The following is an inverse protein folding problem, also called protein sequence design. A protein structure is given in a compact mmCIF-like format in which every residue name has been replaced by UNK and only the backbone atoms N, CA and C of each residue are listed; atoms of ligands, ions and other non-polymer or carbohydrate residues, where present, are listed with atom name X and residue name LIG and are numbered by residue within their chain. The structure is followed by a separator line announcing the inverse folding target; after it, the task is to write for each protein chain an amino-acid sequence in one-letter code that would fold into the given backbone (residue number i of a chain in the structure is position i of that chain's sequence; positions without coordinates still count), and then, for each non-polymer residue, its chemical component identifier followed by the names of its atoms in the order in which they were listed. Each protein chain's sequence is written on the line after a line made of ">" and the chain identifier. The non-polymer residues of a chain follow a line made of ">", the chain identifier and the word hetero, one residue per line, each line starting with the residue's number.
data_IF_661410026392
#
_entry.id   IF_661410026392
#
_cell.length_a   1.000
_cell.length_b   1.000
_cell.length_c   1.000
_cell.angle_alpha   90.00
_cell.angle_beta   90.00
_cell.angle_gamma   90.00
#
_symmetry.space_group_name_H-M   'P 1'
#
loop_
_entity.id
_entity.type
_entity.pdbx_description
1 polymer ?
#
# COMPACT_ATOMS: atom_id res chain seq x y z
N UNK A 1 -24.84 -17.21 22.88
CA UNK A 1 -24.67 -15.91 21.96
C UNK A 1 -23.61 -15.58 22.03
N UNK A 2 -22.76 -15.06 21.21
CA UNK A 2 -23.11 -15.30 20.04
C UNK A 2 -21.73 -15.77 19.15
N UNK A 3 -21.63 -16.46 18.16
CA UNK A 3 -21.47 -17.28 17.02
C UNK A 3 -19.98 -16.10 16.28
N UNK A 4 -19.12 -16.67 16.87
CA UNK A 4 -17.99 -16.47 15.51
C UNK A 4 -16.93 -17.24 15.06
N UNK A 5 -17.22 -18.26 14.35
CA UNK A 5 -16.36 -19.25 13.89
C UNK A 5 -15.17 -18.53 13.33
N UNK A 6 -14.02 -19.50 13.15
CA UNK A 6 -13.04 -18.83 12.85
C UNK A 6 -12.91 -18.61 11.40
N UNK A 7 -12.63 -17.62 10.85
CA UNK A 7 -12.53 -16.98 9.90
C UNK A 7 -11.47 -17.72 8.45
N UNK A 8 -11.18 -18.66 8.79
CA UNK A 8 -10.25 -19.52 8.10
C UNK A 8 -10.71 -20.21 7.05
N UNK A 9 -11.09 -19.25 5.80
CA UNK A 9 -11.61 -19.28 4.56
C UNK A 9 -11.09 -18.91 3.13
N UNK A 10 -11.40 -17.47 3.77
CA UNK A 10 -11.06 -16.42 2.74
C UNK A 10 -10.08 -15.78 2.34
N UNK A 11 -9.91 -15.71 4.01
CA UNK A 11 -8.41 -15.08 4.30
C UNK A 11 -7.33 -15.62 4.04
N UNK A 12 -6.99 -16.85 4.27
CA UNK A 12 -6.14 -17.63 3.70
C UNK A 12 -5.49 -18.15 2.90
N UNK A 13 -6.51 -17.84 1.70
CA UNK A 13 -6.70 -18.26 0.05
C UNK A 13 -6.01 -16.81 -0.55
N UNK A 14 -6.27 -16.10 -0.39
CA UNK A 14 -5.65 -14.65 -0.49
C UNK A 14 -4.41 -14.24 0.14
N UNK A 15 -4.22 -14.34 1.23
CA UNK A 15 -2.73 -14.60 2.01
C UNK A 15 -1.96 -15.69 1.51
N UNK A 16 -2.29 -16.46 0.84
CA UNK A 16 -1.27 -17.42 0.21
C UNK A 16 -1.30 -16.99 -1.25
N UNK A 17 -2.33 -16.63 -1.86
CA UNK A 17 -1.99 -15.82 -3.28
C UNK A 17 -0.84 -15.00 -3.42
N UNK A 18 -1.28 -14.11 -2.37
CA UNK A 18 0.01 -12.66 -2.43
C UNK A 18 1.17 -13.30 -1.66
N UNK A 19 1.50 -14.41 -1.03
CA UNK A 19 2.35 -15.49 -0.28
C UNK A 19 3.28 -15.36 -1.57
N UNK A 20 2.77 -16.64 -2.41
CA UNK A 20 3.05 -16.98 -3.64
C UNK A 20 3.53 -16.09 -4.97
N UNK A 21 3.04 -14.67 -4.79
CA UNK A 21 3.14 -13.81 -5.50
C UNK A 21 4.32 -13.06 -5.07
N UNK A 22 5.04 -13.25 -3.71
CA UNK A 22 5.99 -12.25 -3.09
C UNK A 22 7.13 -12.76 -3.42
N UNK A 23 7.92 -11.88 -4.52
CA UNK A 23 9.30 -11.79 -5.16
C UNK A 23 10.00 -10.91 -3.92
N UNK A 24 11.13 -11.31 -3.07
CA UNK A 24 12.12 -10.25 -2.59
C UNK A 24 12.99 -9.66 -3.60
N UNK A 25 12.70 -9.87 -4.98
CA UNK A 25 13.82 -9.08 -6.03
C UNK A 25 12.62 -8.30 -6.42
N UNK A 26 11.64 -8.45 -6.52
CA UNK A 26 10.19 -7.42 -6.82
C UNK A 26 10.11 -6.36 -6.11
N UNK A 27 10.26 -6.87 -4.49
CA UNK A 27 10.34 -5.79 -3.40
C UNK A 27 11.59 -4.46 -3.55
N UNK A 28 12.85 -5.29 -3.62
CA UNK A 28 13.91 -4.54 -3.48
C UNK A 28 13.88 -3.30 -4.92
N UNK A 29 13.50 -3.87 -5.94
CA UNK A 29 13.46 -3.03 -7.32
C UNK A 29 12.29 -2.25 -7.62
N UNK A 30 11.19 -2.38 -6.03
CA UNK A 30 10.37 -1.16 -6.36
C UNK A 30 10.31 -0.53 -5.23
N UNK A 31 11.50 -0.88 -4.19
CA UNK A 31 11.46 0.26 -3.12
C UNK A 31 12.38 1.25 -3.58
N UNK A 32 13.87 0.17 -4.53
CA UNK A 32 14.86 1.55 -4.64
C UNK A 32 14.01 2.44 -6.16
N UNK A 33 13.08 1.60 -7.10
CA UNK A 33 12.34 2.49 -7.77
C UNK A 33 11.22 3.85 -6.65
N UNK A 34 10.99 3.10 -5.75
CA UNK A 34 10.07 4.47 -5.07
C UNK A 34 11.11 5.59 -4.38
N UNK A 35 12.20 5.13 -3.90
CA UNK A 35 13.39 6.20 -3.09
C UNK A 35 13.82 7.05 -4.90
N UNK A 36 14.17 6.51 -5.62
CA UNK A 36 14.59 7.33 -6.49
C UNK A 36 13.19 8.04 -7.25
N UNK A 37 11.78 8.16 -7.13
CA UNK A 37 11.21 8.60 -7.57
C UNK A 37 10.56 9.49 -6.53
N UNK A 38 10.69 9.57 -5.40
CA UNK A 38 10.38 10.16 -3.96
C UNK A 38 11.45 11.28 -3.70
N UNK A 39 12.60 10.87 -3.29
CA UNK A 39 13.60 11.36 -2.96
C UNK A 39 13.65 11.59 -1.34
N UNK A 40 14.33 10.99 -0.64
CA UNK A 40 13.93 11.64 0.94
C UNK A 40 13.29 10.77 2.08
N UNK A 41 12.72 9.84 1.18
CA UNK A 41 12.15 8.81 1.80
C UNK A 41 13.06 7.93 2.47
N UNK A 42 12.83 6.88 3.87
CA UNK A 42 13.79 6.14 4.21
C UNK A 42 13.24 4.70 3.76
N UNK A 43 14.30 3.89 2.92
CA UNK A 43 13.86 2.68 2.70
C UNK A 43 12.82 2.04 4.03
N UNK A 44 12.17 1.19 3.70
CA UNK A 44 11.94 0.21 4.78
C UNK A 44 12.66 -1.15 5.25
N UNK A 45 12.75 -1.80 5.94
CA UNK A 45 13.34 -2.62 6.55
C UNK A 45 13.06 -3.75 5.76
N UNK A 46 14.04 -4.76 5.76
CA UNK A 46 13.43 -6.22 4.06
C UNK A 46 12.45 -7.14 4.76
N UNK A 47 11.49 -7.35 4.24
CA UNK A 47 10.50 -8.38 4.88
C UNK A 47 9.23 -7.59 4.57
N UNK A 48 8.22 -8.95 4.36
CA UNK A 48 6.91 -8.56 3.67
C UNK A 48 6.31 -7.38 4.49
N UNK A 49 5.77 -7.73 6.01
CA UNK A 49 5.40 -6.84 6.80
C UNK A 49 5.90 -5.65 6.66
N UNK A 50 7.08 -5.41 6.60
CA UNK A 50 7.71 -4.34 6.91
C UNK A 50 7.67 -3.02 5.75
N UNK A 51 7.67 -4.39 4.41
CA UNK A 51 7.42 -3.09 2.74
C UNK A 51 6.00 -3.02 2.76
N UNK A 52 4.84 -3.61 4.01
CA UNK A 52 3.54 -3.49 3.69
C UNK A 52 3.33 -2.22 4.93
N UNK A 53 3.77 -2.19 5.96
CA UNK A 53 3.64 -1.29 6.65
C UNK A 53 4.09 0.04 6.33
N UNK A 54 5.08 0.17 5.61
CA UNK A 54 5.56 1.38 5.17
C UNK A 54 4.80 1.96 3.77
N UNK A 55 4.09 1.18 2.77
CA UNK A 55 3.42 1.37 2.10
C UNK A 55 1.87 1.77 3.18
N UNK A 56 1.28 1.17 3.72
CA UNK A 56 -0.01 1.14 4.34
C UNK A 56 -0.48 3.04 5.12
N UNK A 57 1.04 3.54 5.41
CA UNK A 57 1.02 4.97 6.25
C UNK A 57 0.31 5.52 4.66
N UNK A 58 0.18 5.60 3.51
CA UNK A 58 -0.55 5.87 2.61
C UNK A 58 0.60 7.34 2.15
N UNK A 59 1.38 7.72 3.17
CA UNK A 59 2.27 9.14 2.45
C UNK A 59 3.36 8.67 1.47
N UNK A 60 3.87 7.18 1.45
CA UNK A 60 5.17 6.97 0.43
C UNK A 60 3.87 7.06 -0.69
N UNK A 61 2.95 6.24 -1.08
CA UNK A 61 2.33 6.09 -2.05
C UNK A 61 1.97 7.45 -2.48
N UNK A 62 1.36 8.78 -1.56
CA UNK A 62 0.90 9.71 -2.09
C UNK A 62 2.37 11.02 -2.97
N UNK A 63 3.80 10.44 -2.06
CA UNK A 63 4.66 11.12 -2.58
C UNK A 63 5.32 10.70 -4.25
N UNK A 64 4.93 9.18 -4.24
CA UNK A 64 4.85 8.80 -5.41
C UNK A 64 4.42 8.91 -6.87
N UNK A 65 2.84 9.05 -6.33
CA UNK A 65 2.21 9.63 -7.70
C UNK A 65 2.26 11.17 -7.82
N UNK A 66 2.14 11.68 -6.50
CA UNK A 66 3.07 13.41 -6.68
C UNK A 66 3.79 13.30 -7.41
N UNK A 67 5.00 12.88 -7.62
CA UNK A 67 6.21 13.43 -8.17
C UNK A 67 5.88 12.26 -9.49
N UNK A 68 5.40 11.71 -9.65
CA UNK A 68 4.83 11.35 -11.47
C UNK A 68 4.25 12.42 -12.01
N UNK A 69 3.77 13.70 -11.00
CA UNK A 69 2.87 14.63 -11.42
C UNK A 69 3.79 15.46 -12.11
N UNK A 70 3.32 17.23 -13.06
CA UNK A 70 4.31 18.21 -12.22
C UNK A 70 4.24 18.49 -10.98
N UNK A 71 4.93 19.49 -10.67
CA UNK A 71 5.39 20.36 -9.45
C UNK A 71 4.02 21.00 -9.53
N UNK A 72 2.96 20.79 -8.43
CA UNK A 72 1.85 21.48 -7.81
C UNK A 72 0.82 21.19 -8.79
N UNK A 73 0.98 19.82 -9.05
CA UNK A 73 -0.78 19.60 -9.93
C UNK A 73 -0.80 17.90 -9.40
N UNK A 74 0.06 17.74 -8.45
CA UNK A 74 -0.19 16.43 -7.01
C UNK A 74 -1.58 16.14 -7.25
N UNK A 75 -1.95 15.01 -7.22
CA UNK A 75 -3.71 14.52 -7.01
C UNK A 75 -3.47 14.19 -5.43
N UNK A 76 -2.46 14.02 -4.86
CA UNK A 76 -2.36 13.75 -3.04
C UNK A 76 -2.26 15.45 -2.54
N UNK A 77 -2.99 15.43 -2.21
CA UNK A 77 -3.01 17.22 -1.52
C UNK A 77 -2.08 17.13 -0.22
N UNK A 78 -2.03 16.03 0.99
CA UNK A 78 -1.56 16.17 1.89
C UNK A 78 -0.49 14.66 2.01
N UNK A 79 0.21 14.26 1.94
CA UNK A 79 1.26 13.63 2.09
C UNK A 79 2.17 13.07 3.57
N UNK A 80 1.30 13.90 4.52
CA UNK A 80 1.97 13.68 5.72
C UNK A 80 1.41 12.73 7.00
N UNK A 81 2.62 11.96 7.27
CA UNK A 81 1.97 10.67 8.11
C UNK A 81 1.21 11.01 8.98
N UNK A 82 0.36 9.81 8.99
CA UNK A 82 -1.24 9.84 10.06
C UNK A 82 -1.11 8.66 10.92
N UNK A 83 -1.25 8.63 12.06
CA UNK A 83 -1.88 7.37 12.78
C UNK A 83 -3.42 7.54 12.76
N UNK A 84 -4.03 8.22 11.97
CA UNK A 84 -6.00 8.49 11.65
C UNK A 84 -6.10 7.75 10.15
N UNK A 85 -6.50 6.32 10.96
CA UNK A 85 -6.74 5.24 10.14
C UNK A 85 -7.93 5.87 8.92
N UNK A 86 -8.74 6.68 8.79
CA UNK A 86 -9.28 7.31 8.11
C UNK A 86 -8.40 7.80 6.98
N UNK A 87 -7.46 8.63 7.14
CA UNK A 87 -6.39 9.78 6.70
C UNK A 87 -5.14 8.90 5.82
N UNK A 88 -5.36 8.02 6.50
CA UNK A 88 -4.34 6.70 5.82
C UNK A 88 -5.12 5.58 4.40
N UNK A 89 -6.39 5.58 4.86
CA UNK A 89 -6.98 5.45 3.68
C UNK A 89 -7.47 6.51 2.66
N UNK A 90 -7.98 7.59 2.95
CA UNK A 90 -8.04 8.85 2.06
C UNK A 90 -6.44 8.85 1.01
N UNK A 91 -5.46 9.02 1.50
CA UNK A 91 -4.58 8.98 1.38
C UNK A 91 -3.97 8.05 0.47
N UNK A 92 -4.33 6.80 0.43
CA UNK A 92 -3.99 5.43 -0.83
C UNK A 92 -5.62 5.62 -1.79
N UNK A 93 -6.54 6.05 -1.29
CA UNK A 93 -7.35 5.73 -2.43
C UNK A 93 -7.46 7.56 -3.36
N UNK A 94 -6.89 8.52 -2.93
CA UNK A 94 -6.28 8.83 -3.96
C UNK A 94 -5.54 8.84 -5.13
N UNK A 95 -4.41 7.76 -4.33
CA UNK A 95 -3.40 6.88 -4.66
C UNK A 95 -3.94 6.08 -6.17
N UNK A 96 -5.07 5.79 -5.48
CA UNK A 96 -5.69 4.91 -6.40
C UNK A 96 -6.14 5.44 -8.06
N UNK A 97 -7.12 6.34 -8.37
CA UNK A 97 -7.84 7.19 -8.25
C UNK A 97 -6.68 8.19 -8.81
N UNK A 98 -5.11 8.53 -8.92
CA UNK A 98 -4.70 9.03 -9.85
C UNK A 98 -4.08 8.12 -10.75
N UNK A 99 -3.80 6.65 -10.45
CA UNK A 99 -2.94 5.66 -11.02
C UNK A 99 -3.80 5.26 -12.15
N UNK A 100 -5.06 5.38 -11.52
CA UNK A 100 -6.35 4.96 -12.88
C UNK A 100 -6.38 5.83 -13.85
N UNK A 101 -6.59 7.38 -13.61
CA UNK A 101 -6.41 8.23 -14.55
C UNK A 101 -5.05 8.49 -15.15
N UNK A 102 -3.68 7.67 -14.74
CA UNK A 102 -2.54 7.81 -15.04
C UNK A 102 -2.37 6.47 -16.53
N UNK A 103 -3.52 5.68 -16.48
CA UNK A 103 -3.64 5.05 -17.18
C UNK A 103 -3.45 3.34 -16.82
N UNK A 104 -3.67 3.19 -15.46
CA UNK A 104 -3.28 1.73 -14.86
C UNK A 104 -4.71 0.66 -15.05
N UNK A 105 -4.74 -0.15 -15.77
CA UNK A 105 -6.24 -0.98 -15.86
C UNK A 105 -6.47 -1.15 -14.21
N UNK A 106 -8.10 -1.17 -13.83
CA UNK A 106 -8.65 -1.32 -12.52
C UNK A 106 -8.68 -2.86 -12.25
N UNK A 107 -8.03 -3.63 -12.90
CA UNK A 107 -7.45 -4.93 -12.78
C UNK A 107 -6.14 -5.12 -12.06
N UNK A 108 -5.47 -4.39 -12.29
CA UNK A 108 -4.14 -4.23 -12.01
C UNK A 108 -3.64 -3.47 -10.65
N UNK A 109 -4.70 -2.39 -10.46
CA UNK A 109 -4.98 -1.59 -9.09
C UNK A 109 -5.50 -2.75 -7.82
N UNK A 110 -4.94 -2.24 -6.95
CA UNK A 110 -5.22 -2.64 -5.62
C UNK A 110 -6.11 -1.96 -5.09
N UNK A 111 -6.87 -2.82 -3.82
CA UNK A 111 -8.35 -1.33 -3.10
C UNK A 111 -7.62 -1.41 -1.64
N UNK A 112 -7.71 0.14 -0.69
CA UNK A 112 -7.26 0.47 0.06
C UNK A 112 -7.78 -0.32 1.33
N UNK A 113 -8.81 -1.49 0.86
CA UNK A 113 -8.83 -2.30 2.10
C UNK A 113 -7.86 -2.99 2.10
N UNK A 114 -7.85 -3.76 0.53
CA UNK A 114 -6.64 -5.25 1.07
C UNK A 114 -5.29 -4.05 1.34
N UNK A 115 -4.40 -3.45 1.05
CA UNK A 115 -3.46 -2.70 1.80
C UNK A 115 -3.40 -2.15 3.00
N UNK A 116 -4.54 -1.59 3.83
CA UNK A 116 -4.88 -1.40 4.71
C UNK A 116 -5.28 -2.52 6.09
N UNK A 117 -5.71 -3.69 5.67
CA UNK A 117 -6.65 -4.71 6.41
C UNK A 117 -5.73 -5.47 6.02
N UNK A 118 -4.53 -6.52 5.50
CA UNK A 118 -3.36 -7.33 5.19
C UNK A 118 -2.85 -7.31 6.27
N UNK A 119 -2.75 -5.83 7.04
CA UNK A 119 -1.53 -5.46 8.37
C UNK A 119 -1.65 -6.15 9.30
N UNK A 120 -3.89 -6.41 9.54
CA UNK A 120 -3.94 -6.54 10.79
C UNK A 120 -4.15 -7.92 10.81
N UNK A 121 -4.18 -8.54 10.05
CA UNK A 121 -4.17 -10.32 9.98
C UNK A 121 -2.33 -10.35 10.43
N UNK A 122 -1.90 -10.34 9.84
CA UNK A 122 -0.15 -9.96 10.14
C UNK A 122 0.14 -9.60 11.54
N UNK A 123 -0.93 -8.88 12.09
CA UNK A 123 0.02 -8.21 13.66
C UNK A 123 -1.13 -9.28 14.92
N UNK A 124 -1.62 -10.31 14.60
CA UNK A 124 -2.13 -11.60 15.45
C UNK A 124 -1.11 -12.64 15.37
N UNK A 125 -0.03 -12.31 15.93
CA UNK A 125 0.76 -13.50 16.55
C UNK A 125 1.80 -13.10 17.41
#
# INVERSE_FOLDING_TARGET
>A
MANRGPAYGLSWEVQQRIDKQYDPELEQILTQWILAQCGGIQPPEPGKEKFQEWLKDGTVLGKLINSLYPKGQGPVASTDPSNKAFKQMEQISQFLRAAEQYGIAPTDIFQTVDLWEAVREAAEN
#
